data_IF_094940521854
#
_entry.id   IF_094940521854
#
_cell.length_a   1.000
_cell.length_b   1.000
_cell.length_c   1.000
_cell.angle_alpha   90.00
_cell.angle_beta   90.00
_cell.angle_gamma   90.00
#
_symmetry.space_group_name_H-M   'P 1'
#
loop_
_entity.id
_entity.type
_entity.pdbx_description
1 polymer ?
#
# COMPACT_ATOMS: atom_id res chain seq x y z
N UNK A 1 4.60 -14.08 11.37
CA UNK A 1 5.46 -13.59 10.33
C UNK A 1 4.50 -13.96 8.87
N UNK A 2 3.83 -13.03 8.66
CA UNK A 2 3.60 -12.81 7.18
C UNK A 2 4.07 -11.31 6.92
N UNK A 3 5.50 -10.84 7.43
CA UNK A 3 5.55 -9.36 7.08
C UNK A 3 6.25 -9.36 5.53
N UNK A 4 5.28 -8.18 4.98
CA UNK A 4 5.68 -7.47 4.02
C UNK A 4 4.93 -8.43 2.61
N UNK A 5 4.02 -9.13 2.77
CA UNK A 5 3.41 -9.50 1.54
C UNK A 5 2.10 -8.86 1.04
N UNK A 6 1.35 -8.61 0.35
CA UNK A 6 0.37 -7.99 -0.17
C UNK A 6 -0.92 -9.28 -0.18
N UNK A 7 -1.64 -8.74 1.04
CA UNK A 7 -2.99 -9.12 1.36
C UNK A 7 -3.93 -9.96 0.81
N UNK A 8 -3.77 -9.74 -0.76
CA UNK A 8 -4.94 -10.35 -1.30
C UNK A 8 -3.93 -11.79 -2.53
N UNK A 9 -2.73 -11.35 -2.63
CA UNK A 9 -1.84 -12.13 -3.85
C UNK A 9 -0.61 -12.58 -3.45
N UNK A 10 -0.29 -12.11 -1.96
CA UNK A 10 0.56 -13.03 -1.95
C UNK A 10 2.00 -12.35 -2.29
N UNK A 11 2.08 -11.38 -3.69
CA UNK A 11 3.45 -11.05 -4.09
C UNK A 11 3.92 -10.16 -2.73
N UNK A 12 5.65 -10.33 -2.42
CA UNK A 12 6.16 -9.25 -1.57
C UNK A 12 5.85 -7.83 -2.11
N UNK A 13 6.33 -7.36 -0.95
CA UNK A 13 6.32 -5.78 -0.55
C UNK A 13 7.62 -5.03 -0.56
N UNK A 14 8.06 -4.22 -0.88
CA UNK A 14 9.49 -3.36 -0.40
C UNK A 14 8.63 -2.10 0.52
N UNK A 15 9.35 -2.20 1.92
CA UNK A 15 8.98 -0.98 2.97
C UNK A 15 9.85 0.42 2.06
N UNK A 16 11.14 -0.07 1.65
CA UNK A 16 11.46 1.10 0.66
C UNK A 16 10.59 1.80 -0.34
N UNK A 17 10.16 0.88 -1.31
CA UNK A 17 9.05 1.44 -2.20
C UNK A 17 7.80 1.90 -1.76
N UNK A 18 7.16 1.33 -0.96
CA UNK A 18 6.82 1.85 0.14
C UNK A 18 6.24 3.43 0.56
N UNK A 19 7.43 3.13 1.15
CA UNK A 19 7.92 4.83 1.70
C UNK A 19 8.51 5.76 0.47
N UNK A 20 8.84 5.12 -0.93
CA UNK A 20 9.10 5.93 -1.93
C UNK A 20 8.30 6.54 -2.56
N UNK A 21 6.59 5.74 -2.63
CA UNK A 21 5.64 5.71 -3.41
C UNK A 21 4.40 6.88 -2.72
N UNK A 22 4.82 6.46 -1.35
CA UNK A 22 3.75 7.37 -0.24
C UNK A 22 4.99 8.53 0.06
N UNK A 23 5.87 9.42 -0.59
CA UNK A 23 6.97 10.06 -0.27
C UNK A 23 6.13 11.72 0.69
N UNK A 24 5.02 12.09 -0.07
CA UNK A 24 4.51 13.20 0.51
C UNK A 24 4.02 12.83 2.01
N UNK A 25 4.12 11.47 2.73
CA UNK A 25 3.50 11.47 3.98
C UNK A 25 5.08 11.71 4.74
N UNK A 26 4.96 11.52 6.62
CA UNK A 26 5.88 11.40 7.07
C UNK A 26 6.70 10.24 7.02
N UNK A 27 7.85 10.17 6.87
CA UNK A 27 8.60 8.54 7.00
C UNK A 27 8.17 7.51 8.40
N UNK A 28 8.52 8.18 9.63
CA UNK A 28 8.61 7.75 10.65
C UNK A 28 6.63 7.17 10.83
N UNK A 29 5.51 8.51 10.34
CA UNK A 29 4.41 7.87 10.26
C UNK A 29 4.16 6.59 9.54
N UNK A 30 5.02 6.06 8.04
CA UNK A 30 4.83 5.14 7.14
C UNK A 30 5.87 4.03 7.97
N UNK A 31 6.31 3.97 8.26
CA UNK A 31 7.14 3.11 9.01
C UNK A 31 6.33 2.38 10.52
N UNK A 32 5.57 3.18 11.58
CA UNK A 32 4.40 3.05 12.37
C UNK A 32 3.13 1.85 11.84
N UNK A 33 2.90 2.60 10.65
CA UNK A 33 1.97 1.91 9.46
C UNK A 33 2.47 0.82 9.23
N UNK A 34 3.43 0.41 8.55
CA UNK A 34 4.20 -0.95 8.11
C UNK A 34 4.16 -1.34 9.19
N UNK A 35 4.55 -1.35 10.24
CA UNK A 35 4.54 -2.59 11.09
C UNK A 35 3.56 -2.82 12.23
N UNK A 36 1.86 -1.37 12.06
CA UNK A 36 1.25 -1.87 12.78
C UNK A 36 0.51 -3.39 12.58
N UNK A 37 -0.03 -4.12 13.45
CA UNK A 37 -0.03 -5.29 13.51
C UNK A 37 -1.42 -5.63 13.18
N UNK A 38 -2.59 -4.74 12.70
CA UNK A 38 -3.78 -4.78 11.99
C UNK A 38 -3.89 -3.76 11.20
N UNK A 39 -2.91 -3.48 10.30
CA UNK A 39 -2.90 -3.27 9.21
C UNK A 39 -2.31 -4.20 7.57
N UNK A 40 -2.94 -4.24 6.61
CA UNK A 40 -2.88 -5.25 5.63
C UNK A 40 -2.58 -4.23 4.22
N UNK A 41 -1.49 -4.57 3.49
CA UNK A 41 -0.88 -4.46 2.83
C UNK A 41 -1.64 -4.38 1.38
N UNK A 42 -1.44 -3.92 0.22
CA UNK A 42 -2.15 -4.38 -1.04
C UNK A 42 -0.60 -3.54 -1.98
N UNK A 43 -0.28 -4.90 -2.71
CA UNK A 43 0.07 -4.09 -4.15
C UNK A 43 -0.35 -3.52 -5.28
N UNK A 44 0.05 -2.81 -6.06
CA UNK A 44 -0.52 -1.73 -6.56
C UNK A 44 -1.70 -2.35 -7.21
N UNK A 45 -1.16 -3.68 -8.14
CA UNK A 45 -2.35 -4.12 -9.21
C UNK A 45 -3.54 -4.42 -7.99
N UNK A 46 -3.34 -5.35 -6.92
CA UNK A 46 -4.69 -5.27 -6.21
C UNK A 46 -5.24 -4.31 -5.66
N UNK A 47 -4.27 -3.23 -5.31
CA UNK A 47 -5.41 -1.72 -4.83
C UNK A 47 -5.58 -1.45 -5.90
N UNK A 48 -5.17 -1.13 -7.06
CA UNK A 48 -6.05 -0.32 -8.46
C UNK A 48 -7.42 -1.47 -8.55
N UNK A 49 -7.29 -2.43 -8.56
CA UNK A 49 -8.34 -3.51 -8.93
C UNK A 49 -9.70 -3.54 -7.60
N UNK A 50 -9.31 -3.60 -6.24
CA UNK A 50 -10.07 -3.73 -5.59
C UNK A 50 -10.66 -2.18 -4.76
N UNK A 51 -9.04 -1.24 -4.63
CA UNK A 51 -10.02 -0.48 -3.76
C UNK A 51 -10.57 0.74 -5.15
N UNK A 52 -10.29 0.68 -6.51
CA UNK A 52 -11.32 1.41 -7.04
C UNK A 52 -12.59 0.64 -7.07
N UNK A 53 -12.99 -0.31 -7.23
CA UNK A 53 -14.00 -1.16 -7.00
C UNK A 53 -14.82 -1.30 -5.27
N UNK A 54 -14.51 -1.12 -4.70
CA UNK A 54 -15.20 -1.62 -3.48
C UNK A 54 -15.66 -0.30 -2.98
N UNK A 55 -15.08 0.94 -3.75
CA UNK A 55 -15.40 2.42 -2.65
C UNK A 55 -15.86 3.32 -4.02
N UNK A 56 -16.00 2.96 -5.59
CA UNK A 56 -16.83 4.02 -5.97
C UNK A 56 -15.58 4.86 -6.18
N UNK A 57 -14.27 4.94 -5.89
CA UNK A 57 -13.69 5.86 -5.94
C UNK A 57 -12.33 5.83 -6.69
N UNK A 58 -12.11 6.85 -7.62
CA UNK A 58 -11.63 6.86 -8.65
C UNK A 58 -10.18 7.62 -8.36
N UNK A 59 -9.17 6.87 -8.83
CA UNK A 59 -7.78 6.84 -8.93
C UNK A 59 -7.38 8.34 -9.22
N UNK A 60 -7.29 9.80 -8.95
CA UNK A 60 -6.76 10.88 -9.12
C UNK A 60 -5.58 10.93 -8.85
N UNK A 61 -4.28 10.11 -9.10
CA UNK A 61 -3.36 10.20 -9.32
C UNK A 61 -3.02 10.22 -10.49
N UNK A 62 -2.54 11.72 -10.93
CA UNK A 62 -1.83 12.17 -12.54
C UNK A 62 -0.79 11.23 -12.32
N UNK A 63 -0.21 10.36 -13.25
CA UNK A 63 0.86 10.07 -14.23
C UNK A 63 1.21 11.07 -15.04
N UNK A 64 2.01 11.95 -14.40
CA UNK A 64 2.92 12.77 -15.18
C UNK A 64 4.27 12.32 -15.72
#
# INVERSE_FOLDING_TARGET
>A
MRENYCYYCGEELNLGEFIQQNYHLNREYLINLWEHPSVEFLCCGCFKTKALKQKNLEFKGKVE
#
